data_IF_362808764049
#
_entry.id   IF_362808764049
#
_cell.length_a   1.000
_cell.length_b   1.000
_cell.length_c   1.000
_cell.angle_alpha   90.00
_cell.angle_beta   90.00
_cell.angle_gamma   90.00
#
_symmetry.space_group_name_H-M   'P 1'
#
loop_
_entity.id
_entity.type
_entity.pdbx_description
1 polymer ?
#
# COMPACT_ATOMS: atom_id res chain seq x y z
N UNK A 1 6.50 -23.85 4.88
CA UNK A 1 5.22 -22.92 4.96
C UNK A 1 4.70 -23.09 3.88
N UNK A 2 3.24 -24.05 4.09
CA UNK A 2 2.71 -23.89 2.93
C UNK A 2 1.68 -22.37 2.94
N UNK A 3 2.42 -21.46 2.50
CA UNK A 3 1.54 -20.51 2.09
C UNK A 3 0.63 -20.36 1.39
N UNK A 4 0.12 -21.18 0.01
CA UNK A 4 -1.24 -21.17 -0.69
C UNK A 4 -2.36 -21.67 0.48
N UNK A 5 -2.19 -22.89 0.93
CA UNK A 5 -3.39 -23.23 2.29
C UNK A 5 -3.37 -22.81 3.16
N UNK A 6 -2.67 -21.62 3.85
CA UNK A 6 -2.78 -20.59 4.95
C UNK A 6 -3.76 -19.56 4.55
N UNK A 7 -3.45 -18.76 3.03
CA UNK A 7 -3.82 -18.33 2.64
C UNK A 7 -5.58 -18.66 2.25
N UNK A 8 -5.22 -19.82 1.51
CA UNK A 8 -7.18 -20.13 1.32
C UNK A 8 -7.97 -19.86 2.26
N UNK A 9 -7.02 -20.81 3.42
CA UNK A 9 -7.89 -20.87 5.06
C UNK A 9 -8.33 -19.34 5.73
N UNK A 10 -7.48 -18.23 5.63
CA UNK A 10 -7.78 -17.00 6.00
C UNK A 10 -8.76 -16.82 4.60
N UNK A 11 -8.92 -16.94 3.65
CA UNK A 11 -9.78 -16.06 2.35
C UNK A 11 -11.56 -16.80 2.93
N UNK A 12 -11.30 -17.93 3.19
CA UNK A 12 -12.72 -18.56 3.14
C UNK A 12 -13.31 -18.09 4.73
N UNK A 13 -12.29 -18.19 6.10
CA UNK A 13 -12.73 -17.21 6.69
C UNK A 13 -12.82 -15.83 6.72
N UNK A 14 -12.45 -15.14 6.06
CA UNK A 14 -13.15 -13.90 5.67
C UNK A 14 -14.32 -14.04 4.66
N UNK A 15 -14.62 -14.60 3.83
CA UNK A 15 -16.03 -14.24 3.27
C UNK A 15 -16.79 -15.41 3.68
N UNK A 16 -16.90 -15.80 5.06
CA UNK A 16 -17.80 -16.07 6.01
C UNK A 16 -18.58 -15.12 6.65
N UNK A 17 -17.47 -13.50 7.13
CA UNK A 17 -18.04 -12.97 7.44
C UNK A 17 -17.14 -11.44 8.04
N UNK A 18 -16.99 -11.01 6.13
CA UNK A 18 -16.05 -9.86 6.03
C UNK A 18 -16.00 -8.91 7.10
N UNK A 19 -17.29 -8.11 7.10
CA UNK A 19 -17.26 -7.32 8.50
C UNK A 19 -16.46 -7.65 9.89
N UNK A 20 -16.97 -8.85 10.67
CA UNK A 20 -15.94 -9.08 11.84
C UNK A 20 -15.08 -9.87 11.84
N UNK A 21 -14.83 -10.23 10.46
CA UNK A 21 -13.22 -11.03 10.49
C UNK A 21 -12.09 -10.30 10.06
N UNK A 22 -12.61 -9.03 9.25
CA UNK A 22 -11.13 -8.04 8.47
C UNK A 22 -10.43 -7.59 9.41
N UNK A 23 -10.67 -7.28 10.90
CA UNK A 23 -9.22 -7.42 11.53
C UNK A 23 -8.19 -8.13 12.48
N UNK A 24 -9.47 -9.58 11.97
CA UNK A 24 -8.75 -10.99 12.64
C UNK A 24 -7.75 -11.65 11.28
N UNK A 25 -8.11 -11.17 10.13
CA UNK A 25 -7.55 -11.71 8.93
C UNK A 25 -6.16 -10.63 8.57
N UNK A 26 -6.54 -9.48 8.88
CA UNK A 26 -5.35 -8.12 9.01
C UNK A 26 -4.16 -8.59 9.85
N UNK A 27 -4.75 -8.99 11.00
CA UNK A 27 -3.62 -9.09 12.21
C UNK A 27 -3.25 -10.71 11.71
N UNK A 28 -3.93 -11.80 11.47
CA UNK A 28 -3.20 -13.09 11.14
C UNK A 28 -1.94 -12.92 9.76
N UNK A 29 -2.21 -12.19 8.74
CA UNK A 29 -1.57 -11.74 7.54
C UNK A 29 -0.31 -10.88 8.24
N UNK A 30 -0.53 -10.08 8.73
CA UNK A 30 0.61 -9.28 9.36
C UNK A 30 1.86 -9.99 10.52
N UNK A 31 1.14 -10.73 10.97
CA UNK A 31 1.78 -11.95 11.69
C UNK A 31 2.81 -13.12 11.05
N UNK A 32 1.89 -13.06 9.50
CA UNK A 32 2.89 -14.28 8.71
C UNK A 32 3.93 -13.75 7.60
N UNK A 33 3.43 -12.24 7.65
CA UNK A 33 4.45 -11.38 7.00
C UNK A 33 5.73 -11.21 8.14
N UNK A 34 5.54 -10.34 8.96
CA UNK A 34 6.20 -10.26 9.75
C UNK A 34 7.38 -12.02 10.61
N UNK A 35 6.54 -12.78 10.15
CA UNK A 35 7.37 -14.24 10.41
C UNK A 35 8.30 -14.77 9.20
N UNK A 36 8.51 -14.25 7.93
CA UNK A 36 8.74 -14.47 6.69
C UNK A 36 10.67 -13.74 7.06
N UNK A 37 11.85 -14.58 6.80
CA UNK A 37 12.66 -14.47 7.39
C UNK A 37 13.23 -13.91 5.87
N UNK A 38 13.22 -14.65 4.56
CA UNK A 38 13.53 -14.56 3.50
C UNK A 38 13.03 -14.04 2.24
N UNK A 39 13.67 -13.06 1.24
CA UNK A 39 13.30 -12.19 0.60
C UNK A 39 12.32 -12.89 -0.34
N UNK A 40 12.70 -13.57 -1.21
CA UNK A 40 12.05 -14.72 -2.15
C UNK A 40 10.65 -15.11 -1.44
N UNK A 41 10.61 -15.77 -0.24
CA UNK A 41 9.55 -16.18 0.02
C UNK A 41 8.60 -14.69 0.75
N UNK A 42 9.20 -13.87 1.24
CA UNK A 42 8.60 -12.75 0.92
C UNK A 42 7.95 -11.86 -0.36
N UNK A 43 8.42 -12.10 -1.07
CA UNK A 43 7.73 -11.44 -2.04
C UNK A 43 6.63 -12.42 -2.58
N UNK A 44 7.29 -13.52 -2.61
CA UNK A 44 5.72 -14.53 -2.95
C UNK A 44 4.75 -14.68 -2.25
N UNK A 45 4.76 -14.87 -1.20
CA UNK A 45 3.41 -13.88 0.01
C UNK A 45 2.79 -12.46 -0.73
N UNK A 46 3.73 -11.64 -0.75
CA UNK A 46 2.88 -10.60 -1.42
C UNK A 46 2.23 -10.17 -2.78
N UNK A 47 2.65 -11.19 -3.91
CA UNK A 47 2.57 -11.45 -4.67
C UNK A 47 0.99 -12.51 -4.39
N UNK A 48 0.49 -13.50 -3.74
CA UNK A 48 0.13 -14.10 -3.83
C UNK A 48 -1.31 -13.71 -2.68
N UNK A 49 -1.22 -12.56 -1.87
CA UNK A 49 -1.80 -11.79 -0.68
C UNK A 49 -2.66 -10.88 -1.45
N UNK A 50 -2.31 -10.27 -2.47
CA UNK A 50 -2.40 -9.08 -2.81
C UNK A 50 -3.75 -9.30 -3.61
N UNK A 51 -4.01 -10.52 -4.27
CA UNK A 51 -5.53 -10.49 -5.04
C UNK A 51 -6.36 -10.98 -4.21
N UNK A 52 -6.54 -11.70 -2.50
CA UNK A 52 -7.04 -12.24 -1.95
C UNK A 52 -7.69 -11.25 -0.92
N UNK A 53 -9.14 -11.87 -0.29
CA UNK A 53 -9.56 -11.45 0.51
C UNK A 53 -9.79 -9.92 0.52
N UNK A 54 -10.43 -9.77 -0.93
CA UNK A 54 -10.98 -8.22 -1.35
C UNK A 54 -9.77 -7.09 -1.71
N UNK A 55 -8.70 -7.83 -1.07
CA UNK A 55 -7.53 -6.56 -1.24
C UNK A 55 -6.53 -5.86 -0.47
N UNK A 56 -7.93 -6.19 1.24
CA UNK A 56 -7.69 -5.53 2.23
C UNK A 56 -6.07 -5.18 2.81
N UNK A 57 -5.29 -6.66 2.15
CA UNK A 57 -4.20 -6.20 3.13
C UNK A 57 -2.81 -5.48 1.78
N UNK A 58 -3.43 -5.20 0.29
CA UNK A 58 -2.84 -4.33 -0.55
C UNK A 58 -1.98 -3.29 0.38
N UNK A 59 -2.83 -2.28 1.09
CA UNK A 59 -2.15 -1.11 1.98
C UNK A 59 -0.38 -1.66 2.39
N UNK A 60 -0.64 -2.60 3.39
CA UNK A 60 0.53 -3.03 4.26
C UNK A 60 1.70 -3.50 3.44
N UNK A 61 1.30 -4.73 2.61
CA UNK A 61 2.39 -4.42 1.13
C UNK A 61 2.95 -3.48 0.38
N UNK A 62 1.98 -2.46 0.25
CA UNK A 62 2.53 -1.37 -0.34
C UNK A 62 3.15 -0.50 0.25
N UNK A 63 3.18 -0.57 1.81
CA UNK A 63 3.82 0.37 3.03
C UNK A 63 5.06 -0.52 2.66
N UNK A 64 5.21 -1.24 3.38
CA UNK A 64 6.68 -2.56 2.82
C UNK A 64 7.75 -1.75 1.73
N UNK A 65 6.99 -1.98 0.72
CA UNK A 65 7.16 -2.06 -0.54
C UNK A 65 7.68 -0.31 -0.82
N UNK A 66 6.96 0.27 -0.43
CA UNK A 66 7.48 1.77 -0.61
C UNK A 66 8.59 2.36 0.55
N UNK A 67 8.77 2.00 1.47
CA UNK A 67 9.94 2.12 2.29
C UNK A 67 11.01 1.52 1.69
N UNK A 68 11.07 0.58 1.00
CA UNK A 68 12.36 -0.33 0.41
C UNK A 68 12.37 0.99 -0.61
N UNK A 69 11.49 0.83 -1.78
CA UNK A 69 11.54 2.16 -2.78
C UNK A 69 12.00 3.52 -2.47
N UNK A 70 11.94 4.06 -1.66
CA UNK A 70 12.65 5.26 -1.19
C UNK A 70 14.19 5.01 -1.02
N UNK A 71 14.46 3.74 -0.61
CA UNK A 71 16.09 3.23 -0.50
C UNK A 71 16.67 3.33 -2.12
N UNK A 72 15.72 2.18 -2.19
CA UNK A 72 16.30 1.62 -4.04
C UNK A 72 15.19 1.58 -4.78
N UNK A 73 15.40 2.19 -6.24
CA UNK A 73 14.12 2.01 -7.20
C UNK A 73 13.99 0.66 -7.48
N UNK A 74 14.86 -0.36 -7.43
CA UNK A 74 14.78 -1.53 -7.57
C UNK A 74 13.27 -2.38 -7.13
N UNK A 75 12.37 -2.00 -6.86
CA UNK A 75 11.03 -2.09 -6.07
C UNK A 75 9.87 -1.83 -6.74
N UNK A 76 10.45 -0.80 -7.81
CA UNK A 76 9.40 -0.18 -8.65
C UNK A 76 8.50 -0.69 -9.18
N UNK A 77 9.42 -2.38 -10.10
CA UNK A 77 8.09 -2.95 -10.84
C UNK A 77 7.31 -4.02 -9.71
N UNK A 78 7.46 -3.82 -8.28
CA UNK A 78 7.12 -4.68 -7.89
C UNK A 78 5.46 -3.71 -7.09
N UNK A 79 5.89 -2.56 -7.03
CA UNK A 79 5.62 -1.03 -6.61
C UNK A 79 3.76 -1.15 -7.52
N UNK A 80 4.86 -1.40 -8.68
CA UNK A 80 3.58 -1.13 -10.57
C UNK A 80 2.81 -2.52 -10.08
N UNK A 81 2.86 -3.73 -9.91
CA UNK A 81 2.35 -4.78 -9.89
C UNK A 81 1.04 -4.85 -8.68
N UNK A 82 1.62 -4.03 -7.34
CA UNK A 82 0.72 -3.90 -6.16
C UNK A 82 -0.28 -2.90 -7.02
N UNK A 83 -0.19 -1.84 -7.50
CA UNK A 83 -1.16 -0.80 -8.14
C UNK A 83 -1.80 -1.62 -8.91
N UNK A 84 -1.37 -2.59 -10.29
CA UNK A 84 -2.47 -2.94 -10.65
C UNK A 84 -3.02 -4.22 -10.00
N UNK A 85 -2.58 -4.55 -8.97
CA UNK A 85 -3.81 -5.29 -8.01
C UNK A 85 -4.70 -4.52 -7.83
N UNK A 86 -4.47 -3.54 -6.44
CA UNK A 86 -5.24 -2.58 -6.12
C UNK A 86 -6.33 -1.88 -6.89
N UNK A 87 -6.09 -1.66 -8.55
CA UNK A 87 -6.71 -1.14 -9.78
C UNK A 87 -8.01 -2.00 -9.89
N UNK A 88 -7.76 -3.79 -9.49
CA UNK A 88 -8.41 -4.47 -10.06
C UNK A 88 -9.34 -5.51 -9.06
N UNK A 89 -8.98 -4.72 -7.62
CA UNK A 89 -9.79 -5.54 -6.45
C UNK A 89 -10.47 -4.32 -6.04
N UNK A 90 -11.85 -5.09 -5.45
CA UNK A 90 -13.12 -4.59 -4.99
C UNK A 90 -12.73 -3.60 -3.57
N UNK A 91 -12.00 -3.10 -3.52
CA UNK A 91 -11.08 -2.63 -2.59
C UNK A 91 -12.30 -1.55 -2.14
N UNK A 92 -12.57 -1.40 -0.58
CA UNK A 92 -13.83 -0.65 0.21
C UNK A 92 -13.04 1.30 0.12
N UNK A 93 -14.30 2.10 0.90
CA UNK A 93 -13.30 3.16 1.32
C UNK A 93 -12.31 3.27 2.18
N UNK A 94 -12.12 2.31 3.53
CA UNK A 94 -11.17 2.62 4.23
C UNK A 94 -10.06 1.98 3.74
N UNK A 95 -9.72 1.13 2.75
CA UNK A 95 -8.35 0.44 2.01
C UNK A 95 -8.16 2.01 1.00
N UNK A 96 -9.31 2.53 -0.45
CA UNK A 96 -8.66 3.72 -0.80
C UNK A 96 -8.11 4.70 0.42
N UNK A 97 -8.63 5.07 1.61
CA UNK A 97 -8.41 5.79 2.54
C UNK A 97 -6.59 5.81 3.01
N UNK A 98 -6.43 4.20 3.48
CA UNK A 98 -5.42 3.61 3.68
C UNK A 98 -4.41 4.18 2.51
N UNK A 99 -4.74 3.77 1.21
CA UNK A 99 -3.50 3.70 -0.11
C UNK A 99 -3.44 4.94 -0.83
N UNK A 100 -4.28 5.96 -0.11
CA UNK A 100 -4.08 7.60 -0.52
C UNK A 100 -2.96 8.39 -0.20
N UNK A 101 -2.35 8.07 1.46
CA UNK A 101 -1.30 8.89 1.47
C UNK A 101 -0.09 8.03 0.86
N UNK A 102 -0.08 6.90 0.57
CA UNK A 102 1.14 6.14 0.39
C UNK A 102 0.95 6.05 -1.34
N UNK A 103 -0.19 6.69 -2.11
CA UNK A 103 -0.03 6.69 -3.93
C UNK A 103 0.91 8.17 -4.21
N UNK A 104 0.19 8.71 -3.25
CA UNK A 104 0.25 10.30 -3.20
C UNK A 104 2.31 10.23 -2.57
N UNK A 105 2.68 9.55 -1.93
CA UNK A 105 4.35 9.59 -1.41
C UNK A 105 4.72 8.78 -2.75
N UNK A 106 4.41 7.58 -3.29
CA UNK A 106 5.31 6.91 -4.37
C UNK A 106 5.28 7.96 -5.66
N UNK A 107 4.16 8.33 -6.35
CA UNK A 107 3.74 9.34 -7.06
C UNK A 107 5.02 10.55 -6.84
N UNK A 108 4.95 11.23 -5.79
CA UNK A 108 5.67 12.68 -5.15
C UNK A 108 7.44 11.66 -5.85
N UNK A 109 7.93 11.01 -5.40
CA UNK A 109 9.02 10.54 -5.63
C UNK A 109 9.66 9.51 -6.63
N UNK A 110 8.31 8.99 -7.52
CA UNK A 110 8.66 8.60 -8.78
C UNK A 110 8.97 9.67 -10.11
N UNK A 111 9.84 9.24 -11.02
CA UNK A 111 9.97 9.50 -12.55
C UNK A 111 8.91 10.08 -13.28
N UNK A 112 8.18 11.32 -13.62
CA UNK A 112 6.97 11.62 -14.26
C UNK A 112 6.63 10.52 -15.46
N UNK A 113 8.01 10.05 -16.04
CA UNK A 113 8.00 9.42 -17.17
C UNK A 113 7.33 7.93 -16.72
N UNK A 114 7.35 7.52 -15.56
CA UNK A 114 7.10 6.24 -14.80
C UNK A 114 5.27 6.34 -14.83
N UNK A 115 5.54 7.43 -14.17
CA UNK A 115 4.00 7.64 -13.78
C UNK A 115 3.04 7.74 -14.98
N UNK A 116 3.01 8.61 -15.75
CA UNK A 116 2.55 8.74 -17.17
C UNK A 116 2.60 6.67 -17.47
N UNK A 117 3.60 6.05 -17.45
CA UNK A 117 3.43 5.17 -18.21
C UNK A 117 2.54 4.22 -17.34
N UNK A 118 2.70 4.10 -15.96
CA UNK A 118 1.63 3.60 -15.12
C UNK A 118 0.17 3.85 -15.70
N UNK A 119 -0.32 5.18 -15.61
CA UNK A 119 -1.48 5.41 -16.08
C UNK A 119 -1.99 4.93 -17.34
N UNK A 120 -1.23 5.00 -18.48
CA UNK A 120 -1.62 4.66 -19.83
C UNK A 120 -1.84 2.93 -19.50
N UNK A 121 -1.23 1.85 -18.78
CA UNK A 121 -1.05 0.71 -18.55
C UNK A 121 -1.60 0.31 -17.74
N UNK A 122 -2.19 0.73 -16.58
CA UNK A 122 -3.16 -0.04 -15.91
C UNK A 122 -4.49 1.18 -15.09
N UNK A 123 -4.02 2.33 -15.13
CA UNK A 123 -5.30 3.17 -14.51
C UNK A 123 -6.04 3.37 -15.95
N UNK A 124 -6.05 3.96 -17.41
CA UNK A 124 -6.38 4.00 -17.85
C UNK A 124 -7.58 3.17 -18.84
N UNK A 125 -7.19 2.00 -17.98
CA UNK A 125 -7.76 0.54 -18.66
C UNK A 125 -8.46 -0.23 -17.17
N UNK A 126 -8.62 0.50 -16.15
CA UNK A 126 -9.56 0.38 -15.05
C UNK A 126 -10.95 0.58 -15.34
N UNK A 127 -11.64 0.28 -14.15
CA UNK A 127 -13.03 0.73 -14.07
C UNK A 127 -12.94 2.54 -14.09
N UNK A 128 -14.20 3.16 -14.19
CA UNK A 128 -14.11 4.49 -14.48
C UNK A 128 -14.24 5.20 -13.24
N UNK A 129 -14.74 4.67 -12.20
CA UNK A 129 -14.78 5.00 -10.69
C UNK A 129 -13.52 4.87 -10.44
N UNK A 130 -12.72 3.99 -10.42
CA UNK A 130 -10.67 3.71 -10.03
C UNK A 130 -9.85 4.84 -10.65
N UNK A 131 -10.35 4.40 -12.17
CA UNK A 131 -9.56 5.61 -12.87
C UNK A 131 -10.05 7.30 -12.20
N UNK A 132 -10.95 7.22 -12.39
CA UNK A 132 -11.18 8.95 -11.49
C UNK A 132 -10.58 9.04 -10.30
N UNK A 133 -10.28 8.26 -9.31
CA UNK A 133 -9.57 8.37 -8.08
C UNK A 133 -8.22 8.42 -8.28
N UNK A 134 -7.60 7.36 -9.50
CA UNK A 134 -6.17 7.75 -9.66
C UNK A 134 -5.59 9.06 -10.22
N UNK A 135 -6.77 9.20 -11.27
CA UNK A 135 -6.16 10.67 -11.96
C UNK A 135 -6.73 11.98 -11.27
N UNK A 136 -7.19 11.82 -10.05
CA UNK A 136 -7.60 12.81 -8.78
C UNK A 136 -6.06 13.17 -7.99
N UNK A 137 -5.49 11.78 -7.91
CA UNK A 137 -4.40 11.52 -6.86
C UNK A 137 -2.98 12.03 -8.10
N UNK A 138 -2.75 11.86 -9.26
CA UNK A 138 -1.98 12.32 -10.40
C UNK A 138 -1.99 13.88 -10.01
N UNK A 139 -3.15 14.14 -10.35
CA UNK A 139 -3.25 15.65 -10.47
C UNK A 139 -3.34 16.48 -9.39
N UNK A 140 -3.47 15.92 -7.89
CA UNK A 140 -3.15 16.83 -6.57
C UNK A 140 -1.82 16.54 -6.33
N UNK A 141 -0.36 15.57 -6.69
CA UNK A 141 0.34 15.66 -6.66
C UNK A 141 1.28 17.03 -7.71
N UNK A 142 0.57 16.94 -8.53
CA UNK A 142 1.72 17.83 -9.88
C UNK A 142 1.63 19.22 -9.48
N UNK A 143 0.35 19.62 -8.24
CA UNK A 143 -0.65 20.86 -8.29
C UNK A 143 0.26 20.94 -7.03
N UNK A 144 0.00 20.58 -6.01
CA UNK A 144 0.54 20.85 -4.74
C UNK A 144 1.75 20.28 -4.12
N UNK A 145 2.71 20.50 -4.78
CA UNK A 145 4.51 20.08 -4.34
C UNK A 145 4.82 20.31 -3.30
N UNK A 146 4.37 21.36 -2.49
CA UNK A 146 4.03 21.53 -0.66
C UNK A 146 3.51 20.81 0.19
N UNK A 147 2.46 20.55 -0.33
CA UNK A 147 1.63 19.38 0.57
C UNK A 147 1.94 18.06 0.44
N UNK A 148 2.49 17.46 -1.01
CA UNK A 148 2.85 16.05 -1.50
C UNK A 148 4.32 16.10 -0.56
N UNK A 149 5.18 16.75 -0.26
CA UNK A 149 6.35 16.54 0.61
C UNK A 149 6.11 16.64 2.01
N UNK A 150 5.21 16.66 2.48
CA UNK A 150 4.86 17.00 3.77
C UNK A 150 4.28 14.96 3.83
N UNK A 151 3.34 14.96 2.84
CA UNK A 151 3.06 13.48 2.48
C UNK A 151 4.53 12.09 2.99
N UNK A 152 5.52 12.64 2.00
CA UNK A 152 6.35 12.00 1.62
C UNK A 152 7.46 12.00 3.30
N UNK A 153 7.73 13.27 3.93
CA UNK A 153 8.14 13.74 5.34
C UNK A 153 7.74 12.56 6.10
N UNK A 154 6.46 12.76 6.35
CA UNK A 154 5.76 12.12 7.36
C UNK A 154 5.53 10.57 7.25
N UNK A 155 6.08 9.94 6.05
CA UNK A 155 5.97 8.72 5.79
C UNK A 155 7.91 7.79 6.08
N UNK A 156 8.75 9.59 5.38
CA UNK A 156 10.29 9.28 5.99
C UNK A 156 10.63 8.45 7.69
N UNK A 157 9.26 9.35 8.67
CA UNK A 157 9.74 9.39 9.71
C UNK A 157 9.29 7.66 9.97
N UNK A 158 8.27 7.26 9.19
CA UNK A 158 7.59 5.65 9.86
C UNK A 158 7.78 4.60 9.01
N UNK A 159 8.71 4.69 7.78
CA UNK A 159 8.86 3.77 7.11
C UNK A 159 9.56 2.70 7.73
N UNK A 160 10.50 2.53 8.75
CA UNK A 160 11.23 1.85 9.28
C UNK A 160 9.88 0.94 10.23
N UNK A 161 9.20 1.49 10.28
CA UNK A 161 8.25 0.83 11.73
C UNK A 161 7.46 -0.28 10.98
N UNK A 162 6.67 -0.61 11.80
CA UNK A 162 5.40 -1.78 11.07
C UNK A 162 4.45 -1.02 10.36
N UNK A 163 3.52 -1.34 9.30
CA UNK A 163 2.38 -0.11 9.15
C UNK A 163 1.79 -0.06 9.71
N UNK A 164 1.32 1.83 10.12
CA UNK A 164 0.43 1.84 11.32
C UNK A 164 -0.10 3.44 10.48
N UNK A 165 -1.28 3.16 10.28
CA UNK A 165 -1.99 4.02 9.47
C UNK A 165 -2.65 5.33 10.12
N UNK A 166 -3.25 4.85 11.92
CA UNK A 166 -3.36 5.44 12.48
C UNK A 166 -2.23 6.54 12.71
N UNK A 167 -0.67 5.92 12.43
CA UNK A 167 0.41 7.36 12.86
C UNK A 167 -0.05 8.07 11.46
N UNK A 168 0.36 7.39 10.30
CA UNK A 168 0.26 7.88 9.37
C UNK A 168 -0.84 9.27 8.97
N UNK A 169 -2.17 8.81 10.08
CA UNK A 169 -2.83 10.10 9.53
C UNK A 169 -2.72 11.12 10.81
N UNK A 170 -1.62 10.59 11.41
CA UNK A 170 -1.45 12.17 12.55
C UNK A 170 -0.89 13.33 12.26
N UNK A 171 -0.74 14.58 12.19
CA UNK A 171 -0.05 15.66 11.87
C UNK A 171 1.25 15.48 12.35
N UNK A 172 2.18 16.07 11.20
CA UNK A 172 3.60 15.97 10.90
C UNK A 172 4.31 16.14 12.05
N UNK A 173 3.64 17.32 13.29
CA UNK A 173 4.25 18.12 14.53
C UNK A 173 4.39 17.05 15.53
N UNK A 174 3.10 16.04 15.80
CA UNK A 174 3.12 15.14 16.47
C UNK A 174 3.74 14.17 16.07
N UNK A 175 4.06 13.67 15.09
CA UNK A 175 5.17 12.64 14.20
C UNK A 175 6.64 13.12 15.01
N UNK A 176 6.85 14.28 14.95
CA UNK A 176 8.28 14.66 15.27
C UNK A 176 8.56 14.59 16.70
N UNK A 177 7.08 15.37 16.96
CA UNK A 177 7.51 15.05 18.58
C UNK A 177 7.80 13.41 19.03
N UNK A 178 6.97 12.47 18.77
CA UNK A 178 7.03 10.94 19.13
C UNK A 178 8.85 10.70 18.75
N UNK A 179 8.77 10.57 17.49
CA UNK A 179 9.95 9.93 16.58
C UNK A 179 11.14 10.98 16.63
N UNK A 180 11.24 12.19 16.33
CA UNK A 180 12.16 13.25 16.38
C UNK A 180 12.52 14.00 17.73
N UNK A 181 12.81 13.28 18.63
CA UNK A 181 13.23 13.62 20.23
C UNK A 181 14.57 14.93 19.19
N UNK A 182 14.38 16.33 19.58
CA UNK A 182 15.20 17.14 19.16
C UNK A 182 16.77 16.77 19.72
#
# INVERSE_FOLDING_TARGET
>A
MDLVKILDQLEDKYYEDPENQKAAVIAELLDLHMSIDDEDTLNRFCVLVAPRCGGIYIPYIFWDKLAAFLESEDQRAFLQEIISAFTQSDFEEEEQRKMKPLLITYMANEKQFEIDKLKTLIIDKAHPTVREYFNKLINFVRKNVRSTKMYSEKFEILKDIEPNFELLSLPITQLKEKFQRV
#
